data_IF_082461138914
#
_entry.id   IF_082461138914
#
_cell.length_a   1.000
_cell.length_b   1.000
_cell.length_c   1.000
_cell.angle_alpha   90.00
_cell.angle_beta   90.00
_cell.angle_gamma   90.00
#
_symmetry.space_group_name_H-M   'P 1'
#
loop_
_entity.id
_entity.type
_entity.pdbx_description
1 polymer ?
#
# COMPACT_ATOMS: atom_id res chain seq x y z
N UNK A 1 7.95 -6.03 -5.44
CA UNK A 1 7.23 -6.95 -4.91
C UNK A 1 7.48 -8.11 -4.47
N UNK A 2 8.14 -8.50 -3.32
CA UNK A 2 8.28 -10.29 -2.81
C UNK A 2 6.95 -10.79 -2.84
N UNK A 3 6.67 -11.90 -3.81
CA UNK A 3 5.49 -12.80 -3.73
C UNK A 3 5.95 -14.05 -2.97
N UNK A 4 6.08 -14.45 -2.16
CA UNK A 4 5.91 -15.70 -1.57
C UNK A 4 4.81 -16.56 -1.59
N UNK A 5 5.12 -17.65 -2.54
CA UNK A 5 3.95 -18.93 -2.62
C UNK A 5 4.37 -19.76 -2.79
N UNK A 6 3.86 -20.93 -1.81
CA UNK A 6 4.07 -22.50 -1.96
C UNK A 6 3.14 -22.89 -1.40
N UNK A 7 2.25 -22.16 -0.79
CA UNK A 7 0.92 -22.85 -0.02
C UNK A 7 -0.89 -21.86 -0.20
N UNK A 8 -1.62 -22.18 0.14
CA UNK A 8 -3.06 -21.87 -0.50
C UNK A 8 -3.29 -20.10 0.36
N UNK A 9 -1.91 -19.77 1.26
CA UNK A 9 -2.01 -18.77 2.28
C UNK A 9 -1.14 -17.44 1.95
N UNK A 10 -0.74 -17.36 0.93
CA UNK A 10 0.19 -16.46 0.55
C UNK A 10 -0.64 -15.04 1.31
N UNK A 11 0.26 -14.31 2.29
CA UNK A 11 0.29 -12.90 3.00
C UNK A 11 0.37 -12.17 2.09
N UNK A 12 0.10 -11.81 0.97
CA UNK A 12 0.55 -10.24 -0.25
C UNK A 12 0.96 -9.30 0.94
N UNK A 13 2.17 -8.20 1.05
CA UNK A 13 2.39 -7.35 1.36
C UNK A 13 2.65 -6.70 -0.29
N UNK A 14 1.47 -5.38 0.03
CA UNK A 14 1.94 -4.44 -0.70
C UNK A 14 1.93 -2.76 -0.30
N UNK A 15 3.48 -2.26 -0.83
CA UNK A 15 4.05 -0.75 -1.00
C UNK A 15 3.57 0.25 -1.39
N UNK A 16 2.38 0.86 -0.95
CA UNK A 16 2.88 2.45 -2.39
C UNK A 16 3.47 3.55 -1.96
N UNK A 17 4.11 3.82 -2.97
CA UNK A 17 4.93 5.38 -2.53
C UNK A 17 4.09 6.42 -3.14
N UNK A 18 3.50 7.35 -2.95
CA UNK A 18 2.91 8.52 -3.52
C UNK A 18 3.77 9.93 -3.21
N UNK A 19 3.88 10.88 -4.71
CA UNK A 19 4.98 11.88 -4.33
C UNK A 19 3.61 13.06 -4.50
N UNK A 20 3.61 13.59 -3.74
CA UNK A 20 2.47 15.05 -4.04
C UNK A 20 3.35 16.23 -3.27
N UNK A 21 3.23 17.49 -3.94
CA UNK A 21 3.65 18.46 -3.63
C UNK A 21 5.28 18.52 -3.21
N UNK A 22 6.16 17.60 -3.68
CA UNK A 22 7.57 17.73 -3.26
C UNK A 22 7.76 16.68 -1.98
N UNK A 23 7.03 16.07 -1.30
CA UNK A 23 7.22 15.34 -0.35
C UNK A 23 6.33 13.80 -0.89
N UNK A 24 7.18 12.89 0.38
CA UNK A 24 7.18 11.30 -0.34
C UNK A 24 6.65 10.92 1.00
N UNK A 25 5.13 10.52 0.59
CA UNK A 25 3.94 9.53 1.13
C UNK A 25 3.81 7.56 0.74
N UNK A 26 3.71 7.40 1.97
CA UNK A 26 4.34 6.58 1.95
C UNK A 26 3.10 5.16 2.55
N UNK A 27 2.11 4.21 1.56
CA UNK A 27 1.21 3.42 2.00
C UNK A 27 1.50 2.12 1.84
N UNK A 28 1.00 1.04 3.16
CA UNK A 28 1.41 -0.10 3.22
C UNK A 28 -0.12 -0.71 3.28
N UNK A 29 -0.11 -1.78 2.58
CA UNK A 29 -1.44 -2.84 2.82
C UNK A 29 -0.52 -4.69 2.69
N UNK A 30 -1.61 -4.71 3.77
CA UNK A 30 -1.17 -6.47 3.73
C UNK A 30 -2.79 -7.16 3.92
N UNK A 31 -2.76 -8.43 3.07
CA UNK A 31 -4.18 -9.20 2.74
C UNK A 31 -3.81 -10.34 2.18
N UNK A 32 -4.20 -11.28 1.74
CA UNK A 32 -4.34 -12.47 1.49
C UNK A 32 -4.61 -12.62 -0.21
N UNK A 33 -5.29 -11.61 -0.39
CA UNK A 33 -5.08 -10.73 -2.22
C UNK A 33 -4.50 -9.96 -2.43
N UNK A 34 -3.47 -9.97 -3.41
CA UNK A 34 -2.21 -9.02 -3.79
C UNK A 34 -3.26 -7.41 -3.79
N UNK A 35 -4.84 -8.07 -4.57
CA UNK A 35 -5.22 -6.46 -5.35
C UNK A 35 -5.80 -5.85 -3.72
N UNK A 36 -6.25 -6.60 -3.11
CA UNK A 36 -7.03 -5.91 -2.05
C UNK A 36 -6.03 -5.24 -1.14
N UNK A 37 -4.40 -5.47 -0.91
CA UNK A 37 -3.58 -5.07 -0.30
C UNK A 37 -2.66 -3.91 -1.04
N UNK A 38 -2.97 -3.95 -2.50
CA UNK A 38 -2.45 -2.33 -2.93
C UNK A 38 -3.45 -1.82 -2.85
N UNK A 39 -4.64 -1.67 -3.05
CA UNK A 39 -5.90 -0.76 -3.30
C UNK A 39 -5.55 -0.01 -1.38
N UNK A 40 -5.31 -1.06 -0.57
CA UNK A 40 -5.50 -0.61 0.96
C UNK A 40 -4.26 0.33 1.06
N UNK A 41 -2.98 -0.19 0.41
CA UNK A 41 -1.80 0.62 0.86
C UNK A 41 -1.74 1.73 0.11
N UNK A 42 -2.62 2.33 -1.38
CA UNK A 42 -2.87 3.40 -1.81
C UNK A 42 -3.67 4.37 -0.99
N UNK A 43 -5.21 3.81 -0.10
CA UNK A 43 -5.85 5.04 0.58
C UNK A 43 -4.96 4.99 1.21
N UNK A 44 -3.73 4.39 2.41
CA UNK A 44 -3.22 4.48 3.25
C UNK A 44 -1.99 5.83 3.20
N UNK A 45 -1.62 5.55 1.69
CA UNK A 45 -0.91 6.51 1.40
C UNK A 45 -1.52 8.06 0.48
N UNK A 46 -2.91 7.74 -0.08
CA UNK A 46 -3.79 8.70 0.07
C UNK A 46 -4.19 10.16 0.70
N UNK A 47 -4.45 9.00 2.26
CA UNK A 47 -5.18 9.64 3.23
C UNK A 47 -4.23 10.57 4.11
N UNK A 48 -2.92 9.93 4.09
CA UNK A 48 -1.66 10.87 4.85
C UNK A 48 -1.66 12.42 3.91
N UNK A 49 -1.55 11.71 2.21
CA UNK A 49 -1.62 13.46 1.65
C UNK A 49 -2.02 14.32 2.23
N UNK A 50 -3.93 14.16 1.95
CA UNK A 50 -5.10 14.55 2.29
C UNK A 50 -4.53 14.96 3.78
N UNK A 51 -4.38 14.53 4.65
CA UNK A 51 -4.29 14.96 6.06
C UNK A 51 -3.19 15.93 6.34
N UNK A 52 -2.17 15.87 5.72
CA UNK A 52 -1.45 16.97 5.70
C UNK A 52 -1.36 18.10 4.65
N UNK A 53 -2.53 18.32 3.68
CA UNK A 53 -2.89 19.16 3.17
C UNK A 53 -4.19 19.98 3.89
N UNK A 54 -4.81 19.09 5.09
CA UNK A 54 -5.27 20.12 6.32
C UNK A 54 -4.10 20.90 6.96
#
# INVERSE_FOLDING_TARGET
VLSVNEGKEALGSALVRLRNNGKLYSGNGISTDIVAASIRAYINALNKIVFEEE
#
